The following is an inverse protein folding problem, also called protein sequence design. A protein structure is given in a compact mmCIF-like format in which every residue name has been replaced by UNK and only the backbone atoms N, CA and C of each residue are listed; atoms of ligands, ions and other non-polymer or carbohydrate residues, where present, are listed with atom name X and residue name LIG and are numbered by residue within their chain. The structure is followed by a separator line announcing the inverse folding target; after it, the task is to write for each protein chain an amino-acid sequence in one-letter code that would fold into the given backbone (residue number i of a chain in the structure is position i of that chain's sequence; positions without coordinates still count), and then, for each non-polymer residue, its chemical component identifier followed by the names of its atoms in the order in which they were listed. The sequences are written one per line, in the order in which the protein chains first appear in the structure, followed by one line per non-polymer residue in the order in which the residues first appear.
data_IF_846834806302
#
_entry.id   IF_846834806302
#
_cell.length_a   1.000
_cell.length_b   1.000
_cell.length_c   1.000
_cell.angle_alpha   90.00
_cell.angle_beta   90.00
_cell.angle_gamma   90.00
#
_symmetry.space_group_name_H-M   'P 1'
#
loop_
_entity.id
_entity.type
_entity.pdbx_description
1 polymer ?
#
# COMPACT_ATOMS: atom_id res chain seq x y z
N UNK A 1 8.78 9.27 -8.13
CA UNK A 1 8.08 7.46 -8.12
C UNK A 1 6.81 7.81 -7.14
N UNK A 2 5.91 7.00 -8.17
CA UNK A 2 4.50 6.49 -7.33
C UNK A 2 4.98 5.45 -7.21
N UNK A 3 4.21 4.64 -5.78
CA UNK A 3 4.24 3.96 -5.71
C UNK A 3 2.34 3.16 -5.39
N UNK A 4 2.39 2.40 -5.66
CA UNK A 4 0.80 1.74 -5.82
C UNK A 4 0.72 0.48 -5.03
N UNK A 5 -0.06 0.16 -3.91
CA UNK A 5 0.62 -0.87 -3.36
C UNK A 5 -1.13 -1.57 -2.68
N UNK A 6 -1.51 -2.63 -2.92
CA UNK A 6 -2.55 -3.60 -2.74
C UNK A 6 -1.84 -5.25 -1.74
N UNK A 7 -2.08 -5.20 -0.45
CA UNK A 7 -2.08 -6.37 0.39
C UNK A 7 -3.04 -6.93 0.85
N UNK A 8 -4.38 -6.68 0.22
CA UNK A 8 -5.41 -7.65 0.93
C UNK A 8 -5.97 -9.16 0.29
N UNK A 9 -4.71 -9.52 -0.07
CA UNK A 9 -5.00 -11.13 -0.69
C UNK A 9 -3.59 -11.54 -0.23
N UNK A 10 -3.05 -12.60 -0.53
CA UNK A 10 -1.87 -14.07 -0.22
C UNK A 10 -0.95 -13.09 -1.04
N UNK A 11 -1.43 -12.44 -2.45
CA UNK A 11 -0.81 -11.94 -3.35
C UNK A 11 -0.59 -10.58 -3.40
N UNK A 12 0.49 -9.77 -3.43
CA UNK A 12 0.90 -8.65 -2.74
C UNK A 12 0.66 -7.68 -4.60
N UNK A 13 0.19 -7.30 -5.10
CA UNK A 13 0.33 -6.37 -6.19
C UNK A 13 1.02 -5.04 -5.90
N UNK A 14 2.34 -4.35 -6.08
CA UNK A 14 3.44 -3.01 -6.80
C UNK A 14 2.86 -2.75 -8.23
N UNK A 15 2.79 -1.90 -8.18
CA UNK A 15 2.67 -0.93 -8.98
C UNK A 15 3.61 0.61 -8.70
N UNK A 16 5.58 0.66 -9.52
CA UNK A 16 5.49 1.56 -9.77
C UNK A 16 5.25 2.65 -10.91
N UNK A 17 4.79 3.62 -10.60
CA UNK A 17 4.63 4.85 -11.58
C UNK A 17 6.10 6.14 -11.43
N UNK A 18 6.76 5.89 -12.92
CA UNK A 18 7.39 7.24 -12.66
C UNK A 18 7.04 7.81 -14.26
N UNK A 19 6.45 9.24 -14.44
CA UNK A 19 6.12 9.82 -15.12
C UNK A 19 4.70 8.78 -16.51
N UNK A 20 5.13 8.20 -17.28
CA UNK A 20 4.30 7.76 -18.30
C UNK A 20 4.79 6.30 -18.15
N UNK A 21 5.60 5.97 -17.32
CA UNK A 21 6.70 4.62 -17.47
C UNK A 21 5.60 3.80 -16.06
N UNK A 22 5.05 2.65 -16.16
CA UNK A 22 4.26 2.02 -15.15
C UNK A 22 4.77 0.58 -15.41
N UNK A 23 5.31 0.26 -14.22
CA UNK A 23 5.69 -1.26 -14.06
C UNK A 23 4.86 -1.83 -13.20
N UNK A 24 4.49 -3.04 -13.40
CA UNK A 24 3.70 -3.91 -12.51
C UNK A 24 4.25 -5.30 -11.76
N UNK A 25 3.95 -5.36 -10.50
CA UNK A 25 4.83 -6.51 -10.14
C UNK A 25 3.80 -7.02 -9.14
N UNK A 26 3.82 -9.09 -9.03
CA UNK A 26 3.51 -9.38 -8.33
C UNK A 26 4.11 -10.30 -7.24
N UNK A 27 3.68 -10.37 -6.10
CA UNK A 27 4.56 -11.06 -4.82
C UNK A 27 4.00 -12.06 -4.17
N UNK A 28 3.94 -13.31 -4.13
CA UNK A 28 3.24 -14.37 -3.38
C UNK A 28 3.53 -14.23 -1.91
N UNK A 29 3.45 -13.37 -1.18
CA UNK A 29 4.00 -13.06 0.03
C UNK A 29 3.60 -13.79 0.95
N UNK A 30 2.65 -14.65 0.89
CA UNK A 30 2.02 -15.95 1.76
C UNK A 30 2.04 -15.17 3.31
N UNK A 31 2.87 -15.67 4.10
CA UNK A 31 2.94 -15.34 5.53
C UNK A 31 4.46 -14.70 5.51
N UNK A 32 4.74 -14.54 4.98
CA UNK A 32 6.36 -13.60 4.69
C UNK A 32 6.26 -11.62 4.86
N UNK A 33 4.99 -11.57 4.32
CA UNK A 33 4.61 -10.40 4.23
C UNK A 33 5.46 -9.17 4.92
N UNK A 34 5.20 -9.76 6.78
CA UNK A 34 6.09 -8.28 7.61
C UNK A 34 7.45 -8.36 7.39
N UNK A 35 8.21 -9.91 7.17
CA UNK A 35 9.17 -10.07 7.16
C UNK A 35 10.16 -9.60 6.25
N UNK A 36 9.33 -9.83 4.85
CA UNK A 36 10.09 -9.33 3.41
C UNK A 36 9.52 -8.54 2.95
N UNK A 37 8.38 -8.00 3.03
CA UNK A 37 7.86 -6.22 2.62
C UNK A 37 9.05 -5.22 2.26
N UNK A 38 9.71 -4.40 3.22
CA UNK A 38 10.68 -3.67 3.64
C UNK A 38 11.96 -4.00 2.20
N UNK A 39 12.52 -5.07 2.12
CA UNK A 39 13.49 -5.68 1.65
C UNK A 39 12.98 -5.77 0.04
N UNK A 40 11.32 -6.36 -0.10
CA UNK A 40 10.93 -6.61 -1.29
C UNK A 40 10.65 -5.05 -1.99
N UNK A 41 9.97 -4.43 -1.45
CA UNK A 41 9.84 -2.49 -1.94
C UNK A 41 11.34 -2.20 -2.30
N UNK A 42 12.20 -2.15 -1.29
CA UNK A 42 13.77 -1.68 -1.62
C UNK A 42 13.94 -2.22 -3.23
N UNK A 43 14.39 -3.27 -3.38
CA UNK A 43 14.46 -4.28 -4.38
C UNK A 43 14.24 -3.70 -5.62
N UNK A 44 12.57 -3.80 -5.51
CA UNK A 44 11.98 -3.18 -6.70
C UNK A 44 12.13 -2.03 -7.42
N UNK A 45 12.63 -1.14 -6.19
CA UNK A 45 12.71 0.54 -6.30
C UNK A 45 14.19 0.39 -7.06
N UNK A 46 15.11 -0.56 -6.86
CA UNK A 46 16.45 -0.19 -7.17
C UNK A 46 16.13 -1.22 -7.84
N UNK A 47 15.65 -1.91 -8.59
CA UNK A 47 15.98 -2.35 -10.28
C UNK A 47 14.71 -1.43 -11.61
N UNK A 48 14.32 -0.28 -10.72
CA UNK A 48 13.86 1.06 -11.64
C UNK A 48 14.65 1.98 -11.45
N UNK A 49 16.25 2.35 -11.11
CA UNK A 49 16.96 3.54 -10.49
C UNK A 49 16.86 4.09 -9.39
N UNK A 50 15.64 3.57 -8.88
CA UNK A 50 15.38 4.43 -7.53
C UNK A 50 15.49 4.30 -5.71
N UNK A 51 15.48 5.10 -5.11
CA UNK A 51 15.55 4.50 -3.55
C UNK A 51 14.20 5.20 -2.67
N UNK A 52 14.19 4.69 -1.64
CA UNK A 52 13.13 4.81 -0.82
C UNK A 52 12.81 6.44 -1.02
N UNK A 53 14.01 7.16 -0.99
CA UNK A 53 13.60 8.54 -1.13
C UNK A 53 13.17 9.78 -2.28
N UNK A 54 13.19 8.74 -3.08
CA UNK A 54 13.23 9.01 -4.44
C UNK A 54 10.87 8.89 -5.00
N UNK A 55 10.50 8.16 -3.92
CA UNK A 55 8.99 7.94 -3.49
C UNK A 55 8.21 9.35 -3.29
N UNK A 56 7.77 10.14 -4.17
CA UNK A 56 7.03 11.62 -4.40
C UNK A 56 5.68 10.86 -3.74
N UNK A 57 5.18 9.99 -3.89
CA UNK A 57 3.55 9.79 -3.52
C UNK A 57 3.07 8.18 -3.45
N UNK A 58 2.15 8.24 -2.15
CA UNK A 58 2.00 6.66 -2.38
C UNK A 58 0.24 6.55 -2.57
N UNK A 59 -0.29 4.90 -3.48
CA UNK A 59 -1.62 4.89 -3.47
C UNK A 59 -2.23 3.62 -2.88
N UNK A 60 -2.42 3.63 -2.12
CA UNK A 60 -2.95 1.64 -1.53
C UNK A 60 -4.37 1.57 -1.90
N UNK A 61 -4.48 0.74 -1.93
CA UNK A 61 -5.89 -0.21 -1.51
C UNK A 61 -6.04 -0.44 -0.12
N UNK A 62 -7.12 0.36 0.08
CA UNK A 62 -7.61 0.06 1.39
C UNK A 62 -8.24 -0.88 2.34
N UNK A 63 -8.72 -1.31 1.35
CA UNK A 63 -9.84 -3.04 1.69
C UNK A 63 -11.26 -2.80 0.75
N UNK A 64 -12.21 -3.59 0.68
CA UNK A 64 -11.95 -4.61 1.83
C UNK A 64 -11.00 -5.84 1.62
N UNK A 65 -10.26 -6.29 2.34
CA UNK A 65 -9.53 -7.62 2.48
C UNK A 65 -8.49 -8.09 3.81
N UNK A 66 -7.83 -9.01 3.29
CA UNK A 66 -6.97 -9.48 4.90
C UNK A 66 -6.51 -8.75 5.31
N UNK A 67 -7.23 -8.86 6.70
CA UNK A 67 -7.07 -8.33 8.00
C UNK A 67 -5.62 -7.83 8.17
N UNK A 68 -4.64 -8.94 8.05
CA UNK A 68 -3.34 -9.21 8.60
C UNK A 68 -2.68 -7.99 7.66
N UNK A 69 -3.14 -8.70 6.12
CA UNK A 69 -2.09 -8.30 5.10
C UNK A 69 -2.26 -6.38 4.54
N UNK A 70 -3.66 -5.89 5.06
CA UNK A 70 -4.10 -4.53 5.77
C UNK A 70 -3.63 -4.06 6.49
N UNK A 71 -3.06 -4.71 7.32
CA UNK A 71 -2.69 -3.96 8.66
C UNK A 71 -1.32 -3.35 8.43
N UNK A 72 -0.56 -4.28 7.81
CA UNK A 72 0.81 -4.57 8.23
C UNK A 72 1.26 -3.53 6.80
N UNK A 73 1.01 -3.77 5.57
CA UNK A 73 1.03 -2.95 4.34
C UNK A 73 0.76 -1.56 4.84
N UNK A 74 -0.51 -1.16 5.31
CA UNK A 74 -0.70 0.28 5.39
C UNK A 74 0.01 0.64 6.90
N UNK A 75 0.52 0.08 7.83
CA UNK A 75 1.45 0.77 8.38
C UNK A 75 2.56 1.03 7.67
N UNK A 76 3.08 -0.32 7.41
CA UNK A 76 4.43 0.29 6.75
C UNK A 76 4.59 1.77 5.57
N UNK A 77 3.22 1.70 4.90
CA UNK A 77 3.36 2.75 3.84
C UNK A 77 3.18 4.11 4.57
N UNK A 78 1.76 4.35 5.76
CA UNK A 78 1.84 5.61 6.37
C UNK A 78 3.29 5.80 7.03
N UNK A 79 3.59 5.15 7.53
CA UNK A 79 4.93 5.04 8.10
C UNK A 79 6.03 6.16 7.01
N UNK A 80 6.09 4.94 5.77
CA UNK A 80 6.92 5.65 4.96
C UNK A 80 6.68 7.23 4.20
N UNK A 81 5.15 7.22 4.62
CA UNK A 81 4.98 8.52 4.01
C UNK A 81 4.62 9.60 4.92
N UNK A 82 4.43 9.35 6.34
CA UNK A 82 5.00 10.59 7.47
C UNK A 82 6.25 10.64 7.59
N UNK A 83 7.31 10.20 7.34
CA UNK A 83 8.56 10.15 7.44
C UNK A 83 9.11 11.28 6.49
N UNK A 84 9.07 10.98 5.21
CA UNK A 84 9.29 11.34 3.85
C UNK A 84 8.01 12.54 3.79
N UNK A 85 7.83 13.35 4.44
CA UNK A 85 6.47 14.03 4.37
C UNK A 85 5.81 14.02 2.57
N UNK A 86 5.28 12.53 2.39
CA UNK A 86 4.82 12.46 0.92
C UNK A 86 3.29 12.89 1.15
N UNK A 87 3.04 12.43 0.11
CA UNK A 87 1.30 12.23 0.78
C UNK A 87 0.72 10.69 0.34
N UNK A 88 -0.14 10.42 0.77
CA UNK A 88 -0.76 8.76 0.93
C UNK A 88 -2.29 8.99 0.84
N UNK A 89 -2.91 8.43 -0.08
CA UNK A 89 -3.95 8.02 -0.54
C UNK A 89 -4.73 6.45 -0.69
N UNK A 90 -5.47 6.41 0.22
CA UNK A 90 -6.27 4.80 0.41
C UNK A 90 -7.32 4.98 -0.25
N UNK A 91 -7.90 3.88 -1.47
CA UNK A 91 -8.47 3.94 -2.30
C UNK A 91 -9.21 2.22 -2.24
N UNK A 92 -10.88 2.09 -2.33
CA UNK A 92 -11.34 1.06 -2.34
C UNK A 92 -11.53 0.22 -3.80
N UNK A 93 -12.33 -0.61 -3.93
CA UNK A 93 -13.36 -1.17 -5.41
C UNK A 93 -11.68 -1.68 -6.51
N UNK A 94 -12.49 -1.77 -7.58
CA UNK A 94 -12.02 -2.34 -8.74
C UNK A 94 -10.86 -1.48 -9.17
N UNK A 95 -11.32 -0.30 -10.00
CA UNK A 95 -10.37 1.16 -10.26
C UNK A 95 -9.37 1.96 -9.19
N UNK A 96 -8.82 0.74 -8.31
CA UNK A 96 -8.30 1.65 -6.83
C UNK A 96 -6.94 2.21 -7.07
N UNK A 97 -6.14 1.98 -8.24
CA UNK A 97 -4.85 2.15 -8.75
C UNK A 97 -4.95 3.52 -9.63
N UNK A 98 -5.93 3.57 -10.21
CA UNK A 98 -6.48 4.85 -11.41
C UNK A 98 -6.90 6.15 -10.44
N UNK A 99 -7.91 5.78 -9.54
CA UNK A 99 -8.25 6.70 -8.43
C UNK A 99 -7.01 7.17 -7.43
N UNK A 100 -6.02 6.33 -7.48
CA UNK A 100 -5.13 6.44 -6.22
C UNK A 100 -4.08 7.69 -7.02
N UNK A 101 -3.72 6.90 -8.34
CA UNK A 101 -2.89 8.14 -9.19
C UNK A 101 -4.20 9.23 -9.70
N UNK A 102 -5.02 9.50 -9.94
CA UNK A 102 -5.81 10.58 -10.23
C UNK A 102 -5.86 11.57 -8.54
N UNK A 103 -6.12 10.81 -7.50
CA UNK A 103 -6.04 11.91 -5.84
C UNK A 103 -4.84 12.47 -5.93
N UNK A 104 -3.59 11.75 -6.29
CA UNK A 104 -2.30 12.28 -5.63
C UNK A 104 -1.90 13.61 -6.96
N UNK A 105 -1.91 13.19 -7.85
CA UNK A 105 -2.28 14.28 -9.26
C UNK A 105 -2.93 15.20 -8.87
N UNK A 106 -3.82 15.66 -8.47
CA UNK A 106 -5.30 16.63 -8.03
C UNK A 106 -4.99 17.21 -6.09
N UNK A 107 -3.14 16.54 -5.43
CA UNK A 107 -2.56 17.11 -4.51
C UNK A 107 -3.34 16.81 -3.45
N UNK A 108 -4.26 15.40 -3.46
CA UNK A 108 -4.99 14.89 -2.45
C UNK A 108 -4.01 14.22 -1.23
N UNK A 109 -4.06 14.07 -0.02
CA UNK A 109 -3.42 13.60 0.92
C UNK A 109 -4.15 13.36 1.88
N UNK A 110 -4.56 11.74 2.02
CA UNK A 110 -5.13 11.64 3.28
C UNK A 110 -4.76 11.54 4.97
N UNK A 111 -3.10 11.88 4.83
CA UNK A 111 -2.12 12.06 5.66
C UNK A 111 -1.98 10.33 6.51
N UNK A 112 -3.20 9.73 7.03
CA UNK A 112 -3.38 8.47 7.13
C UNK A 112 -4.35 7.38 6.75
N UNK A 113 -3.73 6.34 6.00
CA UNK A 113 -4.59 5.15 5.65
C UNK A 113 -5.57 4.40 6.35
N UNK A 114 -6.37 4.28 6.79
CA UNK A 114 -6.69 3.29 7.70
C UNK A 114 -7.52 2.13 6.83
N UNK A 115 -7.46 0.58 6.87
CA UNK A 115 -8.20 -0.71 6.67
C UNK A 115 -9.18 -1.04 6.94
N UNK A 116 -9.84 -1.08 5.68
CA UNK A 116 -11.25 -1.47 5.73
C UNK A 116 -11.77 -2.87 5.51
N UNK A 117 -11.83 -3.82 6.41
CA UNK A 117 -12.04 -5.00 6.82
C UNK A 117 -13.34 -5.60 6.21
N UNK A 118 -14.44 -4.97 5.86
CA UNK A 118 -15.97 -5.35 5.47
C UNK A 118 -16.48 -6.16 6.44
N UNK A 119 -16.27 -6.36 7.11
CA UNK A 119 -16.92 -7.10 8.76
C UNK A 119 -16.93 -6.01 10.00
N UNK A 120 -17.99 -6.44 10.21
CA UNK A 120 -17.56 -6.05 11.85
C UNK A 120 -16.80 -6.79 12.98
N UNK A 121 -16.08 -6.40 14.05
CA UNK A 121 -15.31 -7.21 14.56
C UNK A 121 -15.94 -8.02 15.61
N UNK A 122 -15.38 -9.56 15.17
CA UNK A 122 -15.52 -10.40 15.99
C UNK A 122 -15.35 -10.44 17.33
N UNK A 123 -15.87 -10.04 18.30
CA UNK A 123 -15.36 -10.01 19.93
C UNK A 123 -15.73 -10.76 20.67
N UNK A 124 -15.05 -11.87 21.31
CA UNK A 124 -14.83 -12.98 22.11
C UNK A 124 -15.89 -12.29 23.28
N UNK A 125 -16.71 -13.02 23.65
CA UNK A 125 -16.94 -12.32 25.08
C UNK A 125 -16.36 -12.75 26.23
N UNK A 126 -15.76 -11.79 26.88
CA UNK A 126 -15.10 -11.83 28.64
C UNK A 126 -15.82 -13.64 29.13
N UNK A 127 -15.10 -14.46 29.50
CA UNK A 127 -16.03 -15.47 30.33
C UNK A 127 -15.93 -15.25 31.77
N UNK A 128 -17.30 -15.29 32.24
CA UNK A 128 -17.32 -15.01 33.40
C UNK A 128 -16.66 -15.59 34.75
#
# INVERSE_FOLDING_TARGET
MIVLWNSAEMTVQLTLVDGDKRTDYEWAAERNLARDMLAYLRDRLAENGASFADISGIGVFRGPGSFTGLRIGLAVLNTIAHEQRIPIVGVAGEAWREECLARLQNGRNDEIVLPEYGAEARITKPRK
#
